data_IF_879707062282
#
_entry.id   IF_879707062282
#
_cell.length_a   1.000
_cell.length_b   1.000
_cell.length_c   1.000
_cell.angle_alpha   90.00
_cell.angle_beta   90.00
_cell.angle_gamma   90.00
#
_symmetry.space_group_name_H-M   'P 1'
#
loop_
_entity.id
_entity.type
_entity.pdbx_description
1 polymer ?
#
# COMPACT_ATOMS: atom_id res chain seq x y z
N UNK A 1 -23.45 -34.25 -35.03
CA UNK A 1 -22.88 -33.39 -35.52
C UNK A 1 -21.06 -33.04 -34.14
N UNK A 2 -20.09 -33.88 -35.55
CA UNK A 2 -19.10 -34.00 -34.72
C UNK A 2 -18.29 -32.23 -34.73
N UNK A 3 -17.95 -32.48 -33.52
CA UNK A 3 -17.15 -30.47 -33.51
C UNK A 3 -16.05 -31.39 -33.56
N UNK A 4 -14.79 -30.83 -35.07
CA UNK A 4 -14.22 -30.83 -35.77
C UNK A 4 -12.78 -30.80 -34.13
N UNK A 5 -11.71 -31.91 -34.04
CA UNK A 5 -10.63 -31.91 -33.00
C UNK A 5 -10.11 -31.11 -32.84
N UNK A 6 -9.46 -29.97 -34.47
CA UNK A 6 -8.58 -29.03 -34.15
C UNK A 6 -9.46 -27.36 -33.82
N UNK A 7 -10.56 -27.54 -33.59
CA UNK A 7 -10.89 -26.44 -32.71
C UNK A 7 -10.87 -26.55 -30.95
N UNK A 8 -11.23 -27.77 -30.49
CA UNK A 8 -10.77 -27.76 -29.55
C UNK A 8 -8.86 -27.58 -28.94
N UNK A 9 -8.30 -28.18 -29.56
CA UNK A 9 -6.78 -28.37 -29.62
C UNK A 9 -6.63 -27.06 -29.16
N UNK A 10 -7.10 -25.78 -30.95
CA UNK A 10 -6.85 -24.38 -30.47
C UNK A 10 -7.25 -23.42 -29.49
N UNK A 11 -8.51 -23.78 -28.87
CA UNK A 11 -9.07 -23.09 -27.79
C UNK A 11 -7.71 -23.56 -26.34
N UNK A 12 -7.66 -24.75 -26.12
CA UNK A 12 -7.10 -25.64 -25.42
C UNK A 12 -5.47 -24.35 -25.25
N UNK A 13 -4.71 -24.10 -26.56
CA UNK A 13 -3.58 -23.95 -26.39
C UNK A 13 -3.51 -21.92 -26.66
N UNK A 14 -4.92 -21.58 -26.35
CA UNK A 14 -5.05 -20.19 -26.24
C UNK A 14 -5.10 -20.09 -25.10
N UNK A 15 -6.00 -20.91 -23.91
CA UNK A 15 -6.26 -20.86 -22.62
C UNK A 15 -4.91 -21.29 -21.73
N UNK A 16 -4.19 -22.55 -22.21
CA UNK A 16 -2.61 -22.41 -21.64
C UNK A 16 -1.96 -21.33 -21.14
N UNK A 17 -1.98 -20.60 -23.22
CA UNK A 17 -1.25 -18.89 -23.19
C UNK A 17 -1.55 -18.26 -22.10
N UNK A 18 -2.73 -17.71 -22.26
CA UNK A 18 -3.21 -17.05 -21.52
C UNK A 18 -2.91 -17.06 -19.71
N UNK A 19 -2.98 -18.73 -19.47
CA UNK A 19 -2.01 -18.62 -18.02
C UNK A 19 -1.47 -18.67 -17.69
N UNK A 20 -0.30 -18.87 -18.87
CA UNK A 20 1.08 -18.94 -18.44
C UNK A 20 1.61 -17.47 -18.61
N UNK A 21 1.11 -15.90 -19.83
CA UNK A 21 1.09 -15.20 -19.74
C UNK A 21 0.50 -14.09 -18.02
N UNK A 22 -0.60 -14.87 -17.84
CA UNK A 22 -1.03 -14.48 -16.44
C UNK A 22 0.05 -14.42 -15.37
N UNK A 23 0.65 -15.84 -15.15
CA UNK A 23 1.31 -16.21 -14.64
C UNK A 23 3.36 -15.51 -14.87
N UNK A 24 3.62 -15.00 -15.66
CA UNK A 24 4.26 -14.35 -16.13
C UNK A 24 4.08 -12.67 -15.79
N UNK A 25 2.80 -12.45 -16.01
CA UNK A 25 2.65 -10.88 -15.34
C UNK A 25 2.24 -11.02 -13.40
N UNK A 26 1.95 -11.56 -13.32
CA UNK A 26 2.10 -11.84 -11.49
C UNK A 26 3.80 -12.05 -10.59
N UNK A 27 4.82 -11.90 -12.20
CA UNK A 27 5.95 -12.01 -12.12
C UNK A 27 6.79 -10.38 -11.90
N UNK A 28 5.58 -9.75 -12.74
CA UNK A 28 6.48 -8.45 -13.27
C UNK A 28 5.71 -6.96 -12.40
N UNK A 29 4.84 -7.29 -11.38
CA UNK A 29 4.57 -6.53 -10.78
C UNK A 29 5.37 -6.37 -9.41
N UNK A 30 6.11 -4.92 -8.83
CA UNK A 30 7.26 -4.56 -8.26
C UNK A 30 6.59 -5.40 -7.09
N UNK A 31 7.22 -6.61 -6.58
CA UNK A 31 7.42 -7.18 -5.00
C UNK A 31 6.40 -6.36 -3.97
N UNK A 32 5.08 -6.74 -3.85
CA UNK A 32 4.56 -6.38 -3.18
C UNK A 32 4.51 -6.73 -1.74
N UNK A 33 5.96 -7.62 -1.66
CA UNK A 33 6.40 -8.48 -0.08
C UNK A 33 7.53 -6.96 0.47
N UNK A 34 8.29 -6.37 -0.54
CA UNK A 34 9.39 -5.15 -0.22
C UNK A 34 8.30 -3.80 0.42
N UNK A 35 7.28 -3.61 -0.18
CA UNK A 35 6.86 -2.35 -0.50
C UNK A 35 5.71 -1.88 1.13
N UNK A 36 5.25 -3.06 1.69
CA UNK A 36 4.80 -3.11 2.73
C UNK A 36 5.73 -2.64 3.93
N UNK A 37 6.70 -3.61 4.10
CA UNK A 37 7.73 -3.49 4.94
C UNK A 37 8.02 -2.15 5.01
N UNK A 38 8.67 -1.46 3.71
CA UNK A 38 8.89 0.17 3.72
C UNK A 38 7.84 1.05 4.41
N UNK A 39 6.42 1.03 4.36
CA UNK A 39 5.19 1.36 5.34
C UNK A 39 5.17 1.50 6.58
N UNK A 40 5.54 0.48 7.12
CA UNK A 40 5.76 0.31 8.34
C UNK A 40 7.20 1.06 9.04
N UNK A 41 8.23 0.54 8.04
CA UNK A 41 9.41 1.87 8.89
C UNK A 41 8.97 3.20 8.58
N UNK A 42 8.37 3.34 8.05
CA UNK A 42 7.78 4.78 7.98
C UNK A 42 6.57 5.34 9.36
N UNK A 43 5.75 4.45 9.47
CA UNK A 43 5.07 4.64 10.74
C UNK A 43 5.47 4.30 11.91
N UNK A 44 6.57 3.72 11.93
CA UNK A 44 7.63 3.94 13.14
C UNK A 44 8.26 5.01 13.26
N UNK A 45 9.00 5.52 12.49
CA UNK A 45 9.55 6.57 12.48
C UNK A 45 8.89 7.94 12.52
N UNK A 46 7.45 7.72 11.74
CA UNK A 46 6.66 8.82 12.43
C UNK A 46 6.24 9.02 13.81
N UNK A 47 6.39 7.79 14.58
CA UNK A 47 5.44 7.60 16.05
C UNK A 47 7.35 8.17 16.58
N UNK A 48 7.93 7.90 16.46
CA UNK A 48 9.34 8.08 16.77
C UNK A 48 9.77 9.81 17.08
N UNK A 49 9.27 10.52 15.93
CA UNK A 49 9.30 11.59 15.59
C UNK A 49 8.14 12.25 16.59
N UNK A 50 7.49 11.95 16.68
CA UNK A 50 6.09 12.01 17.59
C UNK A 50 6.34 12.42 18.96
N UNK A 51 6.42 11.30 19.33
CA UNK A 51 7.53 10.98 21.02
C UNK A 51 8.60 12.29 20.89
N UNK A 52 9.49 12.52 19.98
CA UNK A 52 10.71 13.70 20.34
C UNK A 52 10.00 15.10 20.22
N UNK A 53 8.29 15.05 20.11
CA UNK A 53 7.89 16.45 19.71
C UNK A 53 7.88 16.86 18.57
N UNK A 54 8.40 16.85 17.47
CA UNK A 54 8.91 17.30 16.10
C UNK A 54 7.74 16.85 15.11
N UNK A 55 6.67 17.45 15.45
CA UNK A 55 5.45 17.05 15.01
C UNK A 55 5.25 17.49 13.68
N UNK A 56 5.81 18.46 13.22
CA UNK A 56 6.31 19.12 12.09
C UNK A 56 6.88 18.24 11.35
N UNK A 57 7.93 17.67 11.42
CA UNK A 57 8.65 16.68 11.20
C UNK A 57 8.23 15.12 10.63
N UNK A 58 6.84 14.55 11.69
CA UNK A 58 6.39 13.37 11.72
C UNK A 58 5.42 13.35 10.62
N UNK A 59 4.85 14.47 10.54
CA UNK A 59 3.40 14.77 9.35
C UNK A 59 3.94 14.18 7.92
N UNK A 60 5.26 14.53 7.83
CA UNK A 60 5.26 14.05 6.27
C UNK A 60 5.62 12.94 5.86
N UNK A 61 5.73 12.08 7.22
CA UNK A 61 6.06 10.80 7.45
C UNK A 61 5.53 9.95 7.38
N UNK A 62 4.26 10.19 8.35
CA UNK A 62 3.21 9.41 8.20
C UNK A 62 2.45 9.61 6.83
N UNK A 63 2.61 10.61 6.33
CA UNK A 63 1.82 11.07 4.85
C UNK A 63 2.26 10.29 3.35
N UNK A 64 3.30 9.73 3.47
CA UNK A 64 4.87 9.06 3.01
C UNK A 64 4.04 7.18 3.16
N UNK A 65 3.69 6.82 4.51
CA UNK A 65 3.04 5.94 4.89
C UNK A 65 1.37 5.49 4.30
N UNK A 66 0.95 6.42 4.74
CA UNK A 66 -0.32 6.11 3.93
C UNK A 66 -0.50 6.14 2.30
N UNK A 67 0.17 7.19 1.83
CA UNK A 67 0.47 6.56 0.25
C UNK A 67 0.68 5.27 0.15
N UNK A 68 2.02 4.71 0.65
CA UNK A 68 1.94 3.04 0.20
C UNK A 68 1.11 2.22 0.78
N UNK A 69 0.35 2.72 1.97
CA UNK A 69 -0.59 1.85 2.36
C UNK A 69 -1.65 1.45 1.36
N UNK A 70 -2.24 2.93 0.83
CA UNK A 70 -3.29 2.81 0.01
C UNK A 70 -2.91 2.25 -1.33
N UNK A 71 -1.91 2.39 -2.09
CA UNK A 71 -1.69 1.98 -3.22
C UNK A 71 -1.46 0.35 -3.15
N UNK A 72 -1.05 -0.11 -2.04
CA UNK A 72 -0.39 -1.27 -1.68
C UNK A 72 -2.42 -2.65 -1.49
N UNK A 73 -2.74 -1.67 0.03
CA UNK A 73 -3.69 -2.73 0.63
C UNK A 73 -4.51 -1.90 0.00
N UNK A 74 -5.12 -0.74 -0.48
CA UNK A 74 -6.60 0.21 -0.76
C UNK A 74 -6.73 1.18 0.52
N UNK A 75 -7.75 1.23 0.22
CA UNK A 75 -8.48 2.45 1.38
C UNK A 75 -8.83 2.09 2.51
N UNK A 76 -9.75 0.81 2.26
CA UNK A 76 -10.75 -0.22 3.51
C UNK A 76 -9.39 -0.94 4.22
N UNK A 77 -8.50 -1.46 4.30
CA UNK A 77 -7.85 -1.79 4.56
C UNK A 77 -7.07 -1.87 6.07
N UNK A 78 -6.66 -2.32 7.16
CA UNK A 78 -6.29 -1.96 8.54
C UNK A 78 -5.03 -1.05 8.72
N UNK A 79 -4.12 -1.10 7.78
CA UNK A 79 -2.97 -0.76 7.89
C UNK A 79 -3.44 0.73 7.23
N UNK A 80 -4.08 1.42 6.05
CA UNK A 80 -4.23 2.13 5.54
C UNK A 80 -5.27 2.88 7.04
N UNK A 81 -6.12 2.41 7.51
CA UNK A 81 -6.56 3.06 8.76
C UNK A 81 -5.67 3.31 9.72
N UNK A 82 -4.63 2.74 10.12
CA UNK A 82 -3.80 2.58 11.44
C UNK A 82 -2.70 3.95 10.36
N UNK A 83 -2.78 4.14 9.01
CA UNK A 83 -1.88 5.42 9.05
C UNK A 83 -3.10 6.53 9.38
N UNK A 84 -4.05 6.28 8.81
CA UNK A 84 -4.99 7.68 8.92
C UNK A 84 -5.18 8.06 10.49
N UNK A 85 -5.25 7.52 11.59
CA UNK A 85 -5.21 7.00 12.64
C UNK A 85 -4.08 7.94 13.22
N UNK A 86 -2.66 7.57 12.67
CA UNK A 86 -1.88 8.40 13.33
C UNK A 86 -1.39 9.42 12.65
N UNK A 87 -2.01 9.94 11.31
CA UNK A 87 -2.35 11.65 11.03
C UNK A 87 -3.15 12.40 12.00
N UNK A 88 -4.27 11.80 12.14
CA UNK A 88 -5.05 12.63 13.01
C UNK A 88 -4.79 12.86 14.48
N UNK A 89 -3.73 11.72 15.09
CA UNK A 89 -2.95 12.42 16.21
C UNK A 89 -2.08 13.15 15.94
N UNK A 90 -1.34 13.45 15.09
CA UNK A 90 -0.13 14.17 14.74
C UNK A 90 -0.91 15.65 14.30
N UNK A 91 -2.23 15.85 13.79
CA UNK A 91 -2.75 17.07 13.28
C UNK A 91 -3.62 17.48 14.79
N UNK A 92 -3.79 16.60 15.43
CA UNK A 92 -4.38 17.21 17.20
C UNK A 92 -3.53 17.70 17.97
N UNK A 93 -2.11 17.29 17.81
CA UNK A 93 -0.78 17.86 18.65
C UNK A 93 -0.25 18.75 17.91
N UNK A 94 -0.25 18.88 16.64
CA UNK A 94 0.23 20.14 16.00
C UNK A 94 -0.87 21.71 16.22
N UNK A 95 -2.36 21.48 16.18
CA UNK A 95 -3.11 22.37 17.13
C UNK A 95 -3.19 22.77 18.29
N UNK A 96 -2.98 21.38 19.10
CA UNK A 96 -2.60 21.76 20.63
C UNK A 96 -1.28 22.96 21.12
N UNK A 97 -0.02 22.56 20.25
CA UNK A 97 1.24 23.23 20.38
C UNK A 97 1.31 24.20 19.94
N UNK A 98 0.16 24.33 18.36
CA UNK A 98 0.55 25.70 18.04
C UNK A 98 -0.70 26.80 18.90
N UNK A 99 -1.71 26.11 19.68
CA UNK A 99 -2.71 27.15 20.54
C UNK A 99 -1.57 27.53 21.84
N UNK A 100 -0.72 26.61 22.10
CA UNK A 100 0.45 26.95 23.17
C UNK A 100 0.99 27.78 23.45
N UNK A 101 1.61 27.91 21.99
CA UNK A 101 2.77 29.28 21.30
C UNK A 101 2.31 30.55 20.90
N UNK A 102 0.67 30.65 20.82
CA UNK A 102 0.21 31.72 20.77
C UNK A 102 -0.17 33.14 21.70
#
# INVERSE_FOLDING_TARGET
MQKQPHCYIRIFALIAVIVIFAAIISCSHPTFLGRDSAATRLSNYSIYLYNKGQYAEALPVAQNALSINEEIFGTEHSYTTESLNNLALLYTNIGLFGNLRG
#
